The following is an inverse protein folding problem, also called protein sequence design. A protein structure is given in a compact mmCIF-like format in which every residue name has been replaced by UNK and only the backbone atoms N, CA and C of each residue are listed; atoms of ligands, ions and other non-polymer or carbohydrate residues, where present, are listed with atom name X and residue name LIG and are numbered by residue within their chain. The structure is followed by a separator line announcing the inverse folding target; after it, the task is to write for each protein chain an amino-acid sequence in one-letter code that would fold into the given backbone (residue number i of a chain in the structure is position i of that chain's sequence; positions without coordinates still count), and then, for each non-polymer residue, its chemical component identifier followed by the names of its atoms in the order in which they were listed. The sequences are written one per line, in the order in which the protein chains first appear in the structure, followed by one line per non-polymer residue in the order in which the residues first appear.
data_IF_422417263060
#
_entry.id   IF_422417263060
#
_cell.length_a   1.000
_cell.length_b   1.000
_cell.length_c   1.000
_cell.angle_alpha   90.00
_cell.angle_beta   90.00
_cell.angle_gamma   90.00
#
_symmetry.space_group_name_H-M   'P 1'
#
loop_
_entity.id
_entity.type
_entity.pdbx_description
1 polymer ?
#
# COMPACT_ATOMS: atom_id res chain seq x y z
N UNK A 1 4.67 0.63 2.67
CA UNK A 1 3.74 -0.44 2.01
C UNK A 1 2.11 0.43 1.81
N UNK A 2 1.66 0.30 0.50
CA UNK A 2 -0.08 0.63 0.16
C UNK A 2 -0.53 -0.62 0.18
N UNK A 3 -1.45 -0.63 0.52
CA UNK A 3 -2.38 -2.31 0.92
C UNK A 3 -3.62 -1.67 0.19
N UNK A 4 -3.62 -2.03 -1.05
CA UNK A 4 -5.17 -1.80 -2.18
C UNK A 4 -4.48 -0.54 -2.33
N UNK A 5 -3.74 -0.35 -3.10
CA UNK A 5 -2.73 0.52 -3.29
C UNK A 5 -3.93 1.75 -4.88
N UNK A 6 -4.78 0.97 -4.95
CA UNK A 6 -5.97 1.95 -6.10
C UNK A 6 -5.13 2.30 -7.06
N UNK A 7 -5.37 3.50 -7.41
CA UNK A 7 -4.85 4.61 -8.54
C UNK A 7 -2.58 4.54 -8.15
N UNK A 8 -2.40 4.26 -7.03
CA UNK A 8 -1.15 4.26 -6.83
C UNK A 8 -1.17 6.21 -5.90
N UNK A 9 -2.08 7.15 -5.88
CA UNK A 9 -2.06 8.14 -5.34
C UNK A 9 -1.17 8.75 -4.59
N UNK A 10 -1.79 7.56 -3.57
CA UNK A 10 -0.85 7.41 -1.91
C UNK A 10 0.18 7.28 -2.27
N UNK A 11 0.82 6.27 -2.40
CA UNK A 11 1.91 5.51 -2.89
C UNK A 11 2.87 7.48 -3.44
N UNK A 12 2.65 7.53 -4.68
CA UNK A 12 2.94 8.80 -5.13
C UNK A 12 3.28 9.77 -4.00
N UNK A 13 2.43 10.05 -2.81
CA UNK A 13 2.31 11.03 -2.29
C UNK A 13 3.55 10.75 -1.14
N UNK A 14 3.37 9.46 -0.63
CA UNK A 14 4.63 8.97 0.49
C UNK A 14 5.97 9.65 -0.35
N UNK A 15 6.21 9.06 -1.65
CA UNK A 15 7.21 9.01 -1.95
C UNK A 15 7.78 10.57 -2.41
N UNK A 16 6.67 11.29 -2.90
CA UNK A 16 7.21 12.63 -2.13
C UNK A 16 7.47 13.36 -1.62
N UNK A 17 6.49 13.13 -0.06
CA UNK A 17 6.95 13.19 1.14
C UNK A 17 8.36 12.73 1.71
N UNK A 18 9.35 12.01 1.15
CA UNK A 18 10.61 11.39 1.59
C UNK A 18 10.38 10.15 2.11
N UNK A 19 9.33 9.25 1.58
CA UNK A 19 9.62 7.84 1.76
C UNK A 19 10.89 7.32 0.89
N UNK A 20 11.55 6.67 1.82
CA UNK A 20 12.78 5.85 1.32
C UNK A 20 12.50 4.96 0.34
N UNK A 21 11.31 4.42 0.33
CA UNK A 21 10.88 3.10 -0.67
C UNK A 21 8.94 2.69 -0.12
N UNK A 22 8.64 2.83 -1.49
CA UNK A 22 7.18 2.25 -1.36
C UNK A 22 6.55 1.37 -1.50
N UNK A 23 6.05 0.08 -1.72
CA UNK A 23 6.03 -1.14 -2.10
C UNK A 23 4.45 -0.83 -1.82
N UNK A 24 3.32 -0.65 -2.75
CA UNK A 24 2.14 -1.01 -3.69
C UNK A 24 1.97 -2.59 -3.60
N UNK A 25 0.40 -2.77 -3.14
CA UNK A 25 -0.03 -3.93 -4.25
C UNK A 25 -1.55 -3.73 -3.97
N UNK A 26 -2.48 -4.55 -4.83
CA UNK A 26 -4.28 -4.55 -5.39
C UNK A 26 -4.54 -5.99 -5.54
N UNK A 27 -5.39 -6.32 -5.61
CA UNK A 27 -6.03 -7.61 -5.56
C UNK A 27 -6.65 -7.17 -7.40
N UNK A 28 -7.19 -6.14 -7.48
CA UNK A 28 -7.54 -5.80 -8.60
C UNK A 28 -7.01 -5.44 -9.70
N UNK A 29 -6.59 -5.75 -10.99
CA UNK A 29 -5.92 -5.59 -12.40
C UNK A 29 -6.02 -4.24 -12.60
N UNK A 30 -7.27 -3.57 -12.64
CA UNK A 30 -7.22 -2.40 -13.23
C UNK A 30 -6.73 -1.58 -12.08
N UNK A 31 -6.80 -1.31 -10.88
CA UNK A 31 -6.04 -0.82 -10.23
C UNK A 31 -4.90 -0.95 -10.04
N UNK A 32 -3.74 -2.18 -10.33
CA UNK A 32 -2.38 -2.33 -10.33
C UNK A 32 -2.14 -1.45 -11.44
N UNK A 33 -2.87 -1.66 -13.02
CA UNK A 33 -2.49 -1.01 -14.08
C UNK A 33 -2.61 0.47 -13.35
N UNK A 34 -3.68 0.68 -13.09
CA UNK A 34 -4.11 2.34 -13.12
C UNK A 34 -2.47 3.00 -12.33
N UNK A 35 -2.31 2.62 -11.50
CA UNK A 35 -0.76 2.66 -10.26
C UNK A 35 0.57 2.74 -10.88
N UNK A 36 0.56 2.03 -11.88
CA UNK A 36 1.96 1.64 -13.03
C UNK A 36 1.79 2.44 -13.88
N UNK A 37 0.59 3.06 -14.25
CA UNK A 37 0.33 4.10 -15.16
C UNK A 37 1.18 5.50 -14.55
N UNK A 38 0.58 5.82 -12.88
CA UNK A 38 1.09 6.52 -12.58
C UNK A 38 2.92 6.79 -12.04
N UNK A 39 3.07 5.51 -11.95
CA UNK A 39 4.48 5.22 -11.56
C UNK A 39 5.40 5.39 -12.58
N UNK A 40 4.78 4.97 -13.98
CA UNK A 40 5.06 5.69 -15.19
C UNK A 40 5.70 7.35 -15.55
N UNK A 41 4.67 8.01 -15.37
CA UNK A 41 4.74 9.45 -14.68
C UNK A 41 5.77 10.28 -14.38
N UNK A 42 5.92 9.54 -13.09
CA UNK A 42 6.46 9.96 -12.35
C UNK A 42 7.81 9.30 -12.26
N UNK A 43 8.38 8.91 -13.63
CA UNK A 43 9.53 8.67 -14.19
C UNK A 43 10.36 7.05 -13.27
N UNK A 44 9.07 6.46 -13.35
CA UNK A 44 9.41 5.33 -13.15
C UNK A 44 10.47 5.08 -11.72
N UNK A 45 10.42 5.57 -10.30
CA UNK A 45 11.44 5.69 -9.69
C UNK A 45 11.37 3.99 -8.92
N UNK A 46 13.09 3.05 -9.06
CA UNK A 46 13.15 2.30 -8.21
C UNK A 46 13.24 2.38 -6.97
N UNK A 47 12.65 3.06 -6.25
CA UNK A 47 12.32 3.20 -4.59
C UNK A 47 10.32 3.34 -4.52
N UNK A 48 9.81 2.91 -5.82
CA UNK A 48 8.08 2.14 -6.12
C UNK A 48 7.93 0.68 -6.86
N UNK A 49 7.43 0.16 -5.97
CA UNK A 49 7.14 -1.08 -6.49
C UNK A 49 5.69 -1.03 -6.34
N UNK A 50 5.20 -1.71 -7.70
CA UNK A 50 3.30 -2.11 -7.99
C UNK A 50 3.48 -3.23 -8.44
N UNK A 51 2.56 -4.04 -7.21
CA UNK A 51 2.08 -5.32 -8.17
C UNK A 51 0.85 -5.56 -7.75
N UNK A 52 0.29 -7.26 -8.75
CA UNK A 52 -0.72 -7.91 -7.61
C UNK A 52 -0.82 -8.87 -6.52
N UNK A 53 -1.53 -8.05 -5.37
CA UNK A 53 -1.58 -9.22 -4.56
C UNK A 53 -2.80 -9.26 -3.38
N UNK A 54 -2.90 -10.27 -3.22
CA UNK A 54 -4.47 -10.33 -2.31
C UNK A 54 -3.67 -10.36 -1.07
N UNK A 55 -4.24 -9.30 -0.12
CA UNK A 55 -4.08 -9.42 1.94
C UNK A 55 -4.31 -10.22 2.21
N UNK A 56 -5.19 -11.46 1.90
CA UNK A 56 -5.79 -12.32 2.53
C UNK A 56 -5.27 -13.71 2.49
N UNK A 57 -3.87 -13.24 1.50
CA UNK A 57 -2.96 -14.62 1.13
C UNK A 57 -1.82 -14.44 1.80
N UNK A 58 -1.63 -15.18 2.89
CA UNK A 58 -0.30 -15.26 3.89
C UNK A 58 0.42 -15.60 3.57
N UNK A 59 0.89 -16.16 2.59
CA UNK A 59 2.41 -17.20 1.70
C UNK A 59 2.84 -15.32 1.36
N UNK A 60 1.38 -14.64 0.01
CA UNK A 60 2.41 -13.15 -0.22
C UNK A 60 2.36 -12.55 0.65
N UNK A 61 1.88 -12.47 1.86
CA UNK A 61 2.69 -11.65 3.09
C UNK A 61 3.63 -11.67 3.89
N UNK A 62 3.77 -13.49 3.40
CA UNK A 62 5.29 -13.80 3.89
C UNK A 62 6.51 -13.53 3.41
N UNK A 63 6.51 -13.33 1.59
CA UNK A 63 7.03 -13.10 0.92
C UNK A 63 7.50 -11.70 0.72
N UNK A 64 6.44 -10.58 0.95
CA UNK A 64 6.66 -9.46 1.04
C UNK A 64 7.86 -8.71 2.45
N UNK A 65 7.15 -9.85 3.38
CA UNK A 65 8.01 -9.21 5.05
C UNK A 65 7.39 -8.45 5.74
N UNK A 66 8.50 -7.94 6.85
CA UNK A 66 7.90 -6.89 7.19
C UNK A 66 7.89 -5.50 7.43
N UNK A 67 7.46 -4.51 6.79
CA UNK A 67 7.93 -3.16 6.21
C UNK A 67 7.61 -1.93 6.87
N UNK A 68 8.44 -0.71 7.72
CA UNK A 68 8.53 -0.26 8.55
C UNK A 68 7.32 0.63 8.52
N UNK A 69 6.27 0.61 7.66
CA UNK A 69 4.96 1.85 7.17
C UNK A 69 4.38 1.08 6.30
N UNK A 70 3.02 1.33 7.09
CA UNK A 70 1.88 0.62 5.87
C UNK A 70 0.88 1.81 6.09
N UNK A 71 0.44 2.54 4.87
CA UNK A 71 -0.71 3.44 3.97
C UNK A 71 -1.60 2.66 4.00
N UNK A 72 -2.66 3.34 4.57
CA UNK A 72 -4.23 2.42 4.53
C UNK A 72 -5.40 3.69 4.02
N UNK A 73 -6.00 3.84 2.43
CA UNK A 73 -6.52 4.63 2.47
C UNK A 73 -7.38 4.32 0.92
N UNK A 74 -8.00 3.27 1.09
CA UNK A 74 -9.02 3.82 -0.54
C UNK A 74 -10.58 2.77 0.43
N UNK A 75 -11.56 2.61 -0.36
CA UNK A 75 -12.24 1.97 0.60
C UNK A 75 -12.32 0.48 -0.45
N UNK A 76 -12.56 -0.53 0.03
CA UNK A 76 -11.92 -1.55 -0.99
C UNK A 76 -13.55 -1.95 -0.99
N UNK A 77 -14.43 -1.23 -2.62
CA UNK A 77 -15.64 -2.07 -2.94
C UNK A 77 -15.17 -3.30 -3.62
N UNK A 78 -15.02 -4.25 -3.54
CA UNK A 78 -15.10 -5.60 -3.89
C UNK A 78 -15.67 -6.64 -2.54
N UNK A 79 -15.15 -6.69 -1.56
CA UNK A 79 -15.21 -7.63 -1.01
C UNK A 79 -16.17 -7.06 0.52
N UNK A 80 -17.19 -7.57 0.54
CA UNK A 80 -18.12 -6.33 1.61
C UNK A 80 -18.44 -7.31 2.83
N UNK A 81 -18.04 -8.35 3.40
CA UNK A 81 -18.11 -9.06 4.65
C UNK A 81 -17.26 -9.31 5.41
N UNK A 82 -15.61 -9.29 4.80
CA UNK A 82 -14.65 -9.90 5.66
C UNK A 82 -13.43 -8.97 6.69
N UNK A 83 -13.53 -8.12 5.72
CA UNK A 83 -12.18 -6.98 6.09
C UNK A 83 -12.32 -6.64 7.62
N UNK A 84 -13.74 -6.28 8.35
CA UNK A 84 -13.80 -6.05 9.74
C UNK A 84 -13.67 -6.79 10.85
N UNK A 85 -13.01 -7.67 10.19
CA UNK A 85 -12.53 -9.07 11.35
C UNK A 85 -10.84 -9.39 11.36
N UNK A 86 -10.71 -9.07 10.27
CA UNK A 86 -9.13 -8.67 9.99
C UNK A 86 -8.03 -7.75 10.92
N UNK A 87 -9.26 -6.34 11.20
CA UNK A 87 -8.42 -5.79 12.06
C UNK A 87 -7.29 -5.73 13.05
N UNK A 88 -7.95 -7.44 13.87
CA UNK A 88 -6.97 -7.69 14.73
C UNK A 88 -5.44 -8.06 14.42
N UNK A 89 -5.63 -8.91 12.88
CA UNK A 89 -4.17 -9.95 12.52
C UNK A 89 -3.10 -8.62 11.89
N UNK A 90 -4.11 -7.71 11.45
CA UNK A 90 -2.62 -6.45 10.74
C UNK A 90 -2.07 -5.86 11.49
N UNK A 91 -1.82 -5.78 13.23
CA UNK A 91 -1.28 -4.88 14.10
C UNK A 91 -0.41 -5.46 14.63
N UNK A 92 0.21 -6.95 14.19
CA UNK A 92 1.27 -7.73 14.37
C UNK A 92 2.67 -7.12 13.82
N UNK A 93 2.77 -7.15 12.20
CA UNK A 93 3.66 -6.84 11.69
C UNK A 93 3.99 -5.87 11.09
N UNK A 94 2.90 -4.73 11.10
CA UNK A 94 3.62 -3.35 11.23
C UNK A 94 3.70 -3.28 12.29
N UNK A 95 4.96 -2.40 12.68
CA UNK A 95 5.48 -1.35 13.83
C UNK A 95 4.06 -0.73 13.87
N UNK A 96 3.57 -0.25 14.97
CA UNK A 96 2.32 0.97 15.28
C UNK A 96 3.43 2.14 15.66
N UNK A 97 3.90 3.06 14.45
CA UNK A 97 3.55 4.47 14.60
C UNK A 97 2.71 4.76 13.59
N UNK A 98 2.00 5.38 14.00
CA UNK A 98 1.00 6.72 13.55
C UNK A 98 1.65 7.34 12.39
N UNK A 99 1.37 7.07 10.85
CA UNK A 99 2.08 8.11 9.96
C UNK A 99 0.62 8.29 9.06
N UNK A 100 -0.34 9.37 9.28
CA UNK A 100 -0.34 9.83 8.08
C UNK A 100 -0.68 11.53 8.61
N UNK A 101 -0.73 11.75 10.33
CA UNK A 101 -0.75 12.92 10.63
C UNK A 101 0.61 13.83 10.82
N UNK A 102 1.47 13.66 10.28
CA UNK A 102 2.83 13.87 10.41
C UNK A 102 4.04 14.37 9.52
N UNK A 103 3.31 14.05 8.32
CA UNK A 103 4.12 14.17 7.18
C UNK A 103 3.36 15.53 6.43
N UNK A 104 2.30 15.80 7.02
CA UNK A 104 2.06 17.28 6.33
C UNK A 104 2.84 18.57 7.50
N UNK A 105 3.61 18.50 8.03
CA UNK A 105 3.67 19.46 9.35
C UNK A 105 5.11 19.61 8.84
N UNK A 106 5.82 19.28 8.32
CA UNK A 106 7.59 19.47 7.72
C UNK A 106 8.11 19.96 6.31
#
# INVERSE_FOLDING_TARGET
MDVGCGSGIHSYAALRAGARRVHGFDYDANSVKAAMTLRSHAGDPDTWTVERGDVLDDEFLARIGALELCVLLGRTSSHRRDVARDRKRRSTRCRRREIFHRALLR
#
